data_IF_617157634641
#
_entry.id   IF_617157634641
#
_cell.length_a   1.000
_cell.length_b   1.000
_cell.length_c   1.000
_cell.angle_alpha   90.00
_cell.angle_beta   90.00
_cell.angle_gamma   90.00
#
_symmetry.space_group_name_H-M   'P 1'
#
loop_
_entity.id
_entity.type
_entity.pdbx_description
1 polymer ?
2 non-polymer ?
3 non-polymer ?
4 non-polymer ?
5 non-polymer ?
6 non-polymer ?
7 water ?
#
# COMPACT_ATOMS: atom_id res chain seq x y z
N UNK A 1 -5.29 13.77 -14.28
CA UNK A 1 -4.89 15.13 -14.59
C UNK A 1 -5.73 16.13 -13.82
N UNK A 2 -5.14 17.29 -13.53
CA UNK A 2 -5.77 18.32 -12.69
C UNK A 2 -7.05 18.84 -13.34
N UNK A 3 -7.99 19.29 -12.50
CA UNK A 3 -9.19 19.94 -13.02
C UNK A 3 -8.77 21.32 -13.54
N UNK A 4 -9.64 21.94 -14.33
CA UNK A 4 -9.43 23.34 -14.73
C UNK A 4 -9.27 24.19 -13.45
N UNK A 5 -8.55 25.30 -13.53
CA UNK A 5 -8.32 26.18 -12.36
C UNK A 5 -9.62 26.45 -11.59
N UNK A 6 -9.53 26.29 -10.27
CA UNK A 6 -10.67 26.40 -9.35
C UNK A 6 -11.57 25.17 -9.28
N UNK A 7 -11.49 24.30 -10.30
CA UNK A 7 -12.40 23.16 -10.44
C UNK A 7 -11.96 22.07 -9.50
N UNK A 8 -12.76 21.01 -9.42
CA UNK A 8 -12.60 19.95 -8.40
C UNK A 8 -12.45 18.56 -9.05
N UNK A 9 -11.24 18.07 -9.11
CA UNK A 9 -10.98 16.75 -9.69
C UNK A 9 -11.32 15.69 -8.66
N UNK A 10 -11.72 14.50 -9.13
CA UNK A 10 -11.84 13.32 -8.27
C UNK A 10 -10.43 13.07 -7.69
N UNK A 11 -10.35 12.82 -6.40
CA UNK A 11 -9.11 12.61 -5.73
C UNK A 11 -8.98 11.23 -5.15
N UNK A 12 -7.92 10.55 -5.59
CA UNK A 12 -7.76 9.13 -5.22
C UNK A 12 -6.44 8.98 -4.48
N UNK A 13 -6.48 8.45 -3.26
CA UNK A 13 -5.27 8.11 -2.52
C UNK A 13 -4.97 6.62 -2.76
N UNK A 14 -3.78 6.31 -3.25
CA UNK A 14 -3.33 4.98 -3.54
C UNK A 14 -2.22 4.64 -2.57
N UNK A 15 -2.46 3.59 -1.79
CA UNK A 15 -1.50 3.12 -0.83
C UNK A 15 -0.25 2.51 -1.52
N UNK A 16 0.88 2.46 -0.83
CA UNK A 16 2.09 1.95 -1.40
C UNK A 16 2.28 0.46 -1.01
N UNK A 17 2.64 0.17 0.25
CA UNK A 17 2.92 -1.21 0.62
C UNK A 17 1.62 -2.07 0.56
N UNK A 18 1.74 -3.16 -0.20
CA UNK A 18 0.62 -4.07 -0.38
C UNK A 18 -0.36 -3.69 -1.48
N UNK A 19 -0.10 -2.59 -2.18
CA UNK A 19 -0.94 -2.11 -3.24
C UNK A 19 -0.13 -1.80 -4.50
N UNK A 20 0.91 -0.97 -4.30
CA UNK A 20 1.86 -0.75 -5.35
C UNK A 20 3.10 -1.66 -5.24
N UNK A 21 3.61 -1.81 -4.04
CA UNK A 21 4.91 -2.48 -3.77
C UNK A 21 4.59 -3.76 -3.03
N UNK A 22 5.24 -4.84 -3.43
CA UNK A 22 4.97 -6.17 -2.83
C UNK A 22 5.84 -6.35 -1.56
N UNK A 23 5.35 -5.78 -0.47
CA UNK A 23 5.92 -5.86 0.87
C UNK A 23 5.92 -7.30 1.35
N UNK A 24 4.77 -8.00 1.23
CA UNK A 24 4.74 -9.36 1.76
C UNK A 24 5.66 -10.35 1.07
N UNK A 25 5.70 -10.32 -0.26
CA UNK A 25 6.58 -11.18 -1.03
C UNK A 25 8.07 -10.86 -0.89
N UNK A 26 8.32 -9.55 -0.83
CA UNK A 26 9.68 -9.09 -0.56
C UNK A 26 10.22 -9.51 0.76
N UNK A 27 9.38 -9.31 1.78
CA UNK A 27 9.65 -9.70 3.14
C UNK A 27 9.98 -11.21 3.13
N UNK A 28 9.07 -12.05 2.60
CA UNK A 28 9.33 -13.49 2.71
C UNK A 28 10.63 -13.94 2.00
N UNK A 29 10.91 -13.36 0.85
CA UNK A 29 12.10 -13.68 0.11
C UNK A 29 13.34 -13.34 0.91
N UNK A 30 13.39 -12.15 1.47
CA UNK A 30 14.58 -11.76 2.25
C UNK A 30 14.70 -12.40 3.60
N UNK A 31 13.56 -12.70 4.23
CA UNK A 31 13.56 -13.44 5.47
C UNK A 31 14.17 -14.84 5.25
N UNK A 32 13.64 -15.52 4.25
CA UNK A 32 14.18 -16.88 3.91
C UNK A 32 15.67 -16.90 3.60
N UNK A 33 16.11 -15.91 2.82
CA UNK A 33 17.53 -15.71 2.43
C UNK A 33 18.43 -15.41 3.62
N UNK A 34 17.94 -14.59 4.53
CA UNK A 34 18.77 -14.19 5.66
C UNK A 34 18.77 -15.25 6.80
N UNK A 35 17.62 -15.89 7.00
CA UNK A 35 17.31 -16.83 8.09
C UNK A 35 16.86 -18.20 7.55
N UNK A 36 17.73 -18.85 6.76
CA UNK A 36 17.33 -20.14 6.12
C UNK A 36 17.02 -21.32 7.07
N UNK A 37 17.45 -21.17 8.32
CA UNK A 37 17.21 -22.22 9.32
C UNK A 37 15.97 -22.00 10.17
N UNK A 38 15.22 -20.94 9.92
CA UNK A 38 14.01 -20.68 10.68
C UNK A 38 12.77 -21.06 9.86
N UNK A 39 11.69 -21.41 10.55
CA UNK A 39 10.42 -21.61 9.89
C UNK A 39 9.91 -20.25 9.39
N UNK A 40 9.09 -20.31 8.34
CA UNK A 40 8.52 -19.08 7.77
C UNK A 40 7.03 -19.29 7.56
N UNK A 41 6.34 -18.23 7.16
CA UNK A 41 4.92 -18.30 6.86
C UNK A 41 4.71 -18.10 5.36
N UNK A 42 4.24 -19.15 4.71
CA UNK A 42 3.82 -19.07 3.31
C UNK A 42 2.75 -17.96 3.17
N UNK A 43 2.75 -17.25 2.02
CA UNK A 43 1.85 -16.15 1.82
C UNK A 43 0.41 -16.59 1.97
N UNK A 44 0.11 -17.80 1.44
CA UNK A 44 -1.23 -18.39 1.57
C UNK A 44 -1.67 -18.56 3.02
N UNK A 45 -0.71 -18.71 3.93
CA UNK A 45 -1.00 -18.91 5.37
C UNK A 45 -0.92 -17.66 6.23
N UNK A 46 -0.65 -16.50 5.61
CA UNK A 46 -0.61 -15.23 6.34
C UNK A 46 -2.01 -14.93 6.87
N UNK A 47 -2.04 -14.61 8.16
CA UNK A 47 -3.24 -14.21 8.90
C UNK A 47 -2.92 -13.01 9.79
N UNK A 48 -3.78 -12.01 9.70
CA UNK A 48 -3.62 -10.76 10.48
C UNK A 48 -2.72 -9.78 9.76
N UNK A 49 -2.98 -8.50 9.94
CA UNK A 49 -2.23 -7.52 9.22
C UNK A 49 -0.73 -7.50 9.54
N UNK A 50 -0.38 -7.63 10.81
CA UNK A 50 1.01 -7.46 11.25
C UNK A 50 1.84 -8.71 11.07
N UNK A 51 2.78 -8.67 10.11
CA UNK A 51 3.66 -9.81 9.81
C UNK A 51 4.39 -10.26 11.10
N UNK A 52 4.94 -9.30 11.84
CA UNK A 52 5.79 -9.72 12.99
C UNK A 52 4.99 -10.42 14.10
N UNK A 53 3.72 -10.06 14.24
CA UNK A 53 2.85 -10.77 15.21
C UNK A 53 2.64 -12.24 14.90
N UNK A 54 2.40 -12.56 13.64
CA UNK A 54 2.32 -13.96 13.27
C UNK A 54 3.66 -14.67 13.42
N UNK A 55 4.76 -14.04 13.03
CA UNK A 55 6.08 -14.67 13.19
C UNK A 55 6.42 -14.98 14.66
N UNK A 56 6.04 -14.04 15.50
CA UNK A 56 6.25 -14.18 16.98
C UNK A 56 5.49 -15.33 17.60
N UNK A 57 4.31 -15.63 17.05
CA UNK A 57 3.50 -16.80 17.49
C UNK A 57 4.11 -18.09 16.97
N UNK A 58 4.85 -18.00 15.88
CA UNK A 58 5.47 -19.15 15.26
C UNK A 58 6.64 -19.68 16.09
N UNK A 59 7.49 -18.78 16.61
CA UNK A 59 8.61 -19.17 17.49
C UNK A 59 9.14 -17.98 18.27
N UNK A 60 9.47 -18.17 19.58
CA UNK A 60 9.99 -17.04 20.39
C UNK A 60 11.19 -16.38 19.73
N UNK A 61 11.22 -15.06 19.62
CA UNK A 61 12.35 -14.41 18.91
C UNK A 61 12.21 -14.10 17.41
N UNK A 62 11.27 -14.76 16.74
CA UNK A 62 11.08 -14.61 15.29
C UNK A 62 10.49 -13.23 14.91
N UNK A 63 9.78 -12.64 15.84
CA UNK A 63 9.29 -11.29 15.63
C UNK A 63 10.45 -10.28 15.41
N UNK A 64 11.51 -10.38 16.24
CA UNK A 64 12.64 -9.46 16.14
C UNK A 64 13.42 -9.72 14.84
N UNK A 65 13.51 -10.99 14.45
CA UNK A 65 14.15 -11.32 13.18
C UNK A 65 13.35 -10.75 12.01
N UNK A 66 12.03 -10.88 12.09
CA UNK A 66 11.19 -10.33 11.04
C UNK A 66 11.39 -8.84 10.92
N UNK A 67 11.34 -8.14 12.04
CA UNK A 67 11.53 -6.67 12.05
C UNK A 67 12.84 -6.26 11.40
N UNK A 68 13.88 -7.03 11.64
CA UNK A 68 15.21 -6.70 11.06
C UNK A 68 15.25 -6.72 9.55
N UNK A 69 14.28 -7.40 8.96
CA UNK A 69 14.20 -7.46 7.48
C UNK A 69 13.81 -6.07 6.97
N UNK A 70 12.70 -5.52 7.47
CA UNK A 70 12.24 -4.23 6.96
C UNK A 70 13.00 -3.01 7.48
N UNK A 71 13.78 -3.22 8.55
CA UNK A 71 14.66 -2.14 9.02
C UNK A 71 15.95 -2.04 8.20
N UNK A 72 16.19 -3.00 7.37
CA UNK A 72 17.43 -3.07 6.65
C UNK A 72 17.43 -2.12 5.45
N UNK A 73 18.62 -1.59 5.18
CA UNK A 73 18.83 -0.81 3.97
C UNK A 73 18.43 -1.62 2.72
N UNK A 74 17.78 -0.94 1.82
CA UNK A 74 17.30 -1.46 0.53
C UNK A 74 16.09 -2.37 0.55
N UNK A 75 15.52 -2.61 1.74
CA UNK A 75 14.33 -3.39 1.80
C UNK A 75 13.19 -2.72 1.01
N UNK A 76 12.88 -1.45 1.34
CA UNK A 76 11.82 -0.75 0.65
C UNK A 76 12.16 -0.50 -0.81
N UNK A 77 13.41 -0.09 -1.06
CA UNK A 77 13.79 0.24 -2.41
C UNK A 77 13.69 -0.91 -3.42
N UNK A 78 14.04 -2.12 -2.97
CA UNK A 78 14.08 -3.32 -3.79
C UNK A 78 12.71 -4.05 -3.86
N UNK A 79 11.64 -3.54 -3.27
CA UNK A 79 10.34 -4.20 -3.44
C UNK A 79 9.95 -4.17 -4.90
N UNK A 80 9.41 -5.29 -5.34
CA UNK A 80 8.84 -5.39 -6.68
C UNK A 80 7.44 -4.77 -6.74
N UNK A 81 7.14 -4.09 -7.80
CA UNK A 81 5.76 -3.67 -7.96
C UNK A 81 4.82 -4.81 -8.14
N UNK A 82 3.61 -4.65 -7.63
CA UNK A 82 2.56 -5.67 -7.88
C UNK A 82 2.22 -5.67 -9.34
N UNK A 83 1.81 -6.81 -9.88
CA UNK A 83 1.44 -6.86 -11.28
C UNK A 83 0.32 -5.86 -11.58
N UNK A 84 0.55 -5.12 -12.64
CA UNK A 84 -0.43 -4.14 -13.07
C UNK A 84 -0.46 -2.80 -12.32
N UNK A 85 0.27 -2.66 -11.20
CA UNK A 85 0.13 -1.49 -10.33
C UNK A 85 0.65 -0.21 -11.06
N UNK A 86 1.87 -0.31 -11.58
CA UNK A 86 2.45 0.84 -12.27
C UNK A 86 1.64 1.29 -13.47
N UNK A 87 1.26 0.33 -14.30
CA UNK A 87 0.44 0.62 -15.45
C UNK A 87 -0.92 1.29 -15.04
N UNK A 88 -1.56 0.74 -14.02
CA UNK A 88 -2.85 1.27 -13.60
C UNK A 88 -2.74 2.70 -13.06
N UNK A 89 -1.76 2.95 -12.19
CA UNK A 89 -1.62 4.26 -11.58
C UNK A 89 -1.22 5.29 -12.67
N UNK A 90 -0.36 4.89 -13.62
CA UNK A 90 -0.05 5.79 -14.74
C UNK A 90 -1.29 6.12 -15.55
N UNK A 91 -2.12 5.11 -15.85
CA UNK A 91 -3.36 5.37 -16.54
C UNK A 91 -4.28 6.26 -15.73
N UNK A 92 -4.41 5.93 -14.45
CA UNK A 92 -5.29 6.67 -13.54
C UNK A 92 -4.93 8.16 -13.49
N UNK A 93 -3.63 8.44 -13.41
CA UNK A 93 -3.14 9.79 -13.31
C UNK A 93 -3.35 10.57 -14.60
N UNK A 94 -3.45 9.87 -15.73
CA UNK A 94 -3.70 10.52 -17.04
C UNK A 94 -5.19 10.83 -17.31
N UNK A 95 -6.09 10.34 -16.45
CA UNK A 95 -7.52 10.51 -16.69
C UNK A 95 -7.91 11.96 -16.44
N UNK A 96 -8.83 12.48 -17.27
CA UNK A 96 -9.36 13.82 -16.99
C UNK A 96 -9.98 13.89 -15.58
N UNK A 97 -9.85 15.07 -14.97
CA UNK A 97 -10.49 15.40 -13.68
C UNK A 97 -10.18 14.37 -12.59
N UNK A 98 -8.94 13.98 -12.53
CA UNK A 98 -8.49 12.89 -11.62
C UNK A 98 -7.13 13.19 -11.04
N UNK A 99 -7.07 13.34 -9.72
CA UNK A 99 -5.80 13.65 -9.01
C UNK A 99 -5.46 12.46 -8.16
N UNK A 100 -4.32 11.88 -8.43
CA UNK A 100 -3.84 10.70 -7.73
C UNK A 100 -2.70 11.08 -6.82
N UNK A 101 -2.82 10.66 -5.55
CA UNK A 101 -1.71 10.79 -4.59
C UNK A 101 -1.33 9.38 -4.10
N UNK A 102 -0.03 9.14 -3.98
CA UNK A 102 0.47 7.95 -3.34
C UNK A 102 0.59 8.29 -1.88
N UNK A 103 -0.17 7.59 -1.05
CA UNK A 103 -0.27 7.90 0.38
C UNK A 103 0.26 6.71 1.15
N UNK A 104 1.36 6.90 1.90
CA UNK A 104 2.08 5.80 2.53
C UNK A 104 2.53 6.18 3.89
N UNK A 105 2.62 5.17 4.76
CA UNK A 105 3.12 5.42 6.08
C UNK A 105 4.52 4.86 6.19
N UNK A 106 5.47 5.67 6.60
CA UNK A 106 6.81 5.20 6.81
C UNK A 106 6.80 4.35 8.12
N UNK A 107 7.78 3.44 8.25
CA UNK A 107 7.95 2.75 9.55
C UNK A 107 8.61 3.73 10.52
N UNK A 108 8.62 3.25 11.77
CA UNK A 108 9.21 4.00 12.87
C UNK A 108 10.69 4.28 12.69
N UNK A 109 11.47 3.27 12.28
CA UNK A 109 12.88 3.47 12.01
C UNK A 109 12.99 4.17 10.65
N UNK A 110 13.43 5.41 10.67
CA UNK A 110 13.24 6.28 9.53
C UNK A 110 14.52 6.50 8.76
N UNK A 111 15.59 5.83 9.10
CA UNK A 111 16.88 6.06 8.43
C UNK A 111 16.80 5.86 6.94
N UNK A 112 16.16 4.77 6.50
CA UNK A 112 16.10 4.42 5.07
C UNK A 112 14.72 4.57 4.40
N UNK A 113 13.69 4.28 5.16
CA UNK A 113 12.38 4.02 4.62
C UNK A 113 11.83 5.22 3.84
N UNK A 114 11.73 6.40 4.45
CA UNK A 114 11.17 7.54 3.64
C UNK A 114 11.97 7.75 2.41
N UNK A 115 13.29 7.90 2.52
CA UNK A 115 14.12 8.05 1.38
C UNK A 115 13.85 7.01 0.28
N UNK A 116 13.87 5.76 0.66
CA UNK A 116 13.70 4.69 -0.35
C UNK A 116 12.32 4.68 -1.01
N UNK A 117 11.29 5.06 -0.26
CA UNK A 117 9.91 5.24 -0.83
C UNK A 117 9.90 6.33 -1.92
N UNK A 118 10.57 7.49 -1.69
CA UNK A 118 10.75 8.50 -2.74
C UNK A 118 11.48 7.94 -3.93
N UNK A 119 12.59 7.24 -3.68
CA UNK A 119 13.43 6.68 -4.74
C UNK A 119 12.66 5.68 -5.57
N UNK A 120 11.80 4.87 -4.89
CA UNK A 120 11.02 3.83 -5.56
C UNK A 120 9.97 4.47 -6.48
N UNK A 121 9.33 5.53 -6.01
CA UNK A 121 8.36 6.27 -6.81
C UNK A 121 9.08 6.86 -8.01
N UNK A 122 10.25 7.49 -7.80
CA UNK A 122 10.98 8.02 -8.93
C UNK A 122 11.31 6.98 -9.99
N UNK A 123 11.70 5.79 -9.50
CA UNK A 123 12.19 4.71 -10.38
C UNK A 123 11.03 4.24 -11.27
N UNK A 124 9.84 4.10 -10.68
CA UNK A 124 8.68 3.58 -11.46
C UNK A 124 7.72 4.56 -12.13
N UNK A 125 7.64 5.80 -11.65
CA UNK A 125 6.70 6.77 -12.15
C UNK A 125 7.35 8.03 -12.67
N UNK A 126 8.65 8.17 -12.41
CA UNK A 126 9.41 9.35 -12.87
C UNK A 126 9.47 10.49 -11.89
N UNK A 127 10.46 11.38 -12.06
CA UNK A 127 10.64 12.51 -11.14
C UNK A 127 9.40 13.38 -10.95
N UNK A 128 8.61 13.59 -11.97
CA UNK A 128 7.49 14.57 -11.78
C UNK A 128 6.43 13.99 -10.82
N UNK A 129 6.37 12.68 -10.74
CA UNK A 129 5.40 12.00 -9.84
C UNK A 129 5.74 12.16 -8.37
N UNK A 130 6.95 12.61 -8.06
CA UNK A 130 7.29 12.86 -6.65
C UNK A 130 6.36 13.93 -6.00
N UNK A 131 5.76 14.78 -6.82
CA UNK A 131 4.85 15.84 -6.35
C UNK A 131 3.59 15.22 -5.71
N UNK A 132 3.36 13.94 -6.02
CA UNK A 132 2.11 13.26 -5.64
C UNK A 132 2.23 12.41 -4.37
N UNK A 133 3.36 12.42 -3.70
CA UNK A 133 3.56 11.53 -2.56
C UNK A 133 3.15 12.28 -1.26
N UNK A 134 2.37 11.56 -0.45
CA UNK A 134 2.06 12.00 0.90
C UNK A 134 2.52 10.91 1.87
N UNK A 135 3.44 11.29 2.78
CA UNK A 135 3.84 10.37 3.87
C UNK A 135 3.17 10.75 5.14
N UNK A 136 2.48 9.81 5.76
CA UNK A 136 1.75 10.07 7.01
C UNK A 136 1.50 8.78 7.74
N UNK A 137 1.54 8.85 9.07
CA UNK A 137 1.11 7.76 9.91
C UNK A 137 -0.41 7.69 10.06
N UNK A 138 -1.07 8.79 9.71
CA UNK A 138 -2.50 8.86 9.91
C UNK A 138 -3.14 9.25 8.58
N UNK A 139 -3.77 8.29 7.90
CA UNK A 139 -4.37 8.62 6.61
C UNK A 139 -5.73 9.25 6.70
N UNK A 140 -6.31 9.23 7.89
CA UNK A 140 -7.63 9.86 8.09
C UNK A 140 -7.62 11.37 7.96
N UNK A 141 -6.45 11.98 8.16
CA UNK A 141 -6.33 13.46 8.02
C UNK A 141 -6.03 13.90 6.58
N UNK A 142 -5.94 12.93 5.67
CA UNK A 142 -5.76 13.22 4.24
C UNK A 142 -7.16 13.13 3.58
N UNK A 143 -7.59 14.22 2.93
CA UNK A 143 -8.93 14.27 2.36
C UNK A 143 -8.89 13.86 0.90
N UNK A 144 -9.86 13.04 0.53
CA UNK A 144 -9.96 12.51 -0.84
C UNK A 144 -11.31 11.85 -1.00
N UNK A 145 -11.62 11.47 -2.23
CA UNK A 145 -12.83 10.69 -2.48
C UNK A 145 -12.66 9.22 -2.22
N UNK A 146 -11.46 8.69 -2.45
CA UNK A 146 -11.20 7.24 -2.38
C UNK A 146 -9.85 7.03 -1.76
N UNK A 147 -9.72 5.96 -0.98
CA UNK A 147 -8.46 5.48 -0.47
C UNK A 147 -8.40 3.96 -0.78
N UNK A 148 -7.48 3.56 -1.65
CA UNK A 148 -7.26 2.14 -2.01
C UNK A 148 -6.08 1.66 -1.18
N UNK A 149 -6.35 0.77 -0.24
CA UNK A 149 -5.41 0.43 0.83
C UNK A 149 -5.71 -0.97 1.29
N UNK A 150 -4.66 -1.76 1.48
CA UNK A 150 -4.80 -3.17 1.94
C UNK A 150 -5.08 -3.37 3.41
N UNK A 151 -4.95 -2.32 4.20
CA UNK A 151 -5.12 -2.46 5.65
C UNK A 151 -6.63 -2.46 5.96
N UNK A 152 -7.15 -3.49 6.63
CA UNK A 152 -8.62 -3.52 6.76
C UNK A 152 -9.22 -2.42 7.56
N UNK A 153 -8.61 -2.07 8.68
CA UNK A 153 -9.28 -1.02 9.52
C UNK A 153 -8.32 0.16 9.65
N UNK A 154 -8.73 1.29 9.11
CA UNK A 154 -7.87 2.44 9.06
C UNK A 154 -8.56 3.51 9.90
N UNK A 155 -7.95 3.83 11.02
CA UNK A 155 -8.55 4.83 11.91
C UNK A 155 -7.47 5.81 12.34
N UNK A 156 -7.87 6.89 12.95
CA UNK A 156 -6.89 7.92 13.30
C UNK A 156 -7.62 9.08 13.94
N UNK A 157 -7.01 10.25 13.80
CA UNK A 157 -7.51 11.47 14.42
C UNK A 157 -8.82 11.99 13.89
N UNK A 158 -9.17 11.67 12.65
CA UNK A 158 -10.38 12.17 12.03
C UNK A 158 -11.41 11.05 12.15
N UNK A 159 -12.46 11.27 12.95
CA UNK A 159 -13.38 10.12 13.13
C UNK A 159 -14.27 9.86 11.92
N UNK A 160 -14.38 10.87 11.04
CA UNK A 160 -15.16 10.73 9.81
C UNK A 160 -14.39 11.16 8.57
N UNK A 161 -13.45 10.29 8.13
CA UNK A 161 -12.71 10.62 6.95
C UNK A 161 -13.56 10.86 5.76
N UNK A 162 -13.03 11.68 4.87
CA UNK A 162 -13.76 12.06 3.69
C UNK A 162 -13.77 11.04 2.60
N UNK A 163 -12.76 10.17 2.58
CA UNK A 163 -12.64 9.10 1.58
C UNK A 163 -13.52 7.88 1.93
N UNK A 164 -13.93 7.22 0.87
CA UNK A 164 -14.34 5.81 0.90
C UNK A 164 -13.10 4.93 0.81
N UNK A 165 -12.94 4.04 1.81
CA UNK A 165 -11.89 3.03 1.82
C UNK A 165 -12.29 1.83 1.05
N UNK A 166 -11.63 1.62 -0.08
CA UNK A 166 -11.73 0.42 -0.92
C UNK A 166 -10.58 -0.52 -0.52
N UNK A 167 -10.92 -1.71 -0.03
CA UNK A 167 -9.92 -2.65 0.47
C UNK A 167 -9.27 -3.33 -0.71
N UNK A 168 -7.97 -3.19 -0.79
CA UNK A 168 -7.16 -3.85 -1.78
C UNK A 168 -6.76 -5.21 -1.28
N UNK A 169 -7.12 -6.24 -2.03
CA UNK A 169 -6.90 -7.63 -1.59
C UNK A 169 -5.39 -7.92 -1.43
N UNK A 170 -5.03 -8.56 -0.34
CA UNK A 170 -3.66 -8.95 -0.05
C UNK A 170 -3.72 -10.31 0.60
N UNK A 171 -2.59 -11.05 0.58
CA UNK A 171 -2.60 -12.38 1.21
C UNK A 171 -3.17 -12.37 2.63
N UNK A 172 -2.89 -11.32 3.43
CA UNK A 172 -3.28 -11.23 4.80
C UNK A 172 -4.75 -10.82 5.06
N UNK A 173 -5.49 -10.39 4.03
CA UNK A 173 -6.89 -9.91 4.21
C UNK A 173 -7.89 -10.65 3.32
N UNK A 174 -7.42 -11.61 2.53
CA UNK A 174 -8.21 -12.17 1.41
C UNK A 174 -9.42 -12.98 1.92
N UNK A 175 -9.40 -13.45 3.18
CA UNK A 175 -10.50 -14.23 3.73
C UNK A 175 -11.45 -13.42 4.53
N UNK A 176 -11.17 -12.14 4.69
CA UNK A 176 -12.02 -11.28 5.56
C UNK A 176 -13.34 -10.92 4.98
N UNK A 177 -14.37 -11.17 5.79
CA UNK A 177 -15.66 -10.67 5.52
C UNK A 177 -15.72 -9.24 5.98
N UNK A 178 -16.25 -8.38 5.12
CA UNK A 178 -16.30 -6.90 5.39
C UNK A 178 -17.75 -6.54 5.68
N UNK A 179 -17.92 -5.47 6.42
CA UNK A 179 -19.25 -4.89 6.66
C UNK A 179 -19.82 -4.21 5.38
N UNK A 180 -21.02 -4.62 4.93
CA UNK A 180 -21.64 -3.86 3.83
C UNK A 180 -21.81 -2.38 4.25
N UNK A 181 -21.67 -1.41 3.34
CA UNK A 181 -21.43 -1.56 1.94
C UNK A 181 -19.93 -1.42 1.58
N UNK A 182 -19.03 -1.92 2.44
CA UNK A 182 -17.57 -1.82 2.13
C UNK A 182 -17.20 -2.62 0.88
N UNK A 183 -16.32 -2.08 0.00
CA UNK A 183 -15.97 -2.60 -1.33
C UNK A 183 -14.48 -3.05 -1.34
N UNK A 184 -14.16 -3.97 -2.25
CA UNK A 184 -12.80 -4.52 -2.44
C UNK A 184 -12.36 -4.24 -3.85
N UNK A 185 -11.08 -4.03 -4.05
CA UNK A 185 -10.49 -4.15 -5.36
C UNK A 185 -9.59 -5.39 -5.26
N UNK A 186 -9.82 -6.44 -6.08
CA UNK A 186 -9.06 -7.72 -5.93
C UNK A 186 -7.62 -7.67 -6.27
N UNK A 187 -7.30 -6.85 -7.25
CA UNK A 187 -5.98 -6.69 -7.80
C UNK A 187 -6.09 -5.55 -8.83
N UNK A 188 -5.00 -5.15 -9.46
CA UNK A 188 -5.04 -4.08 -10.42
C UNK A 188 -5.62 -4.57 -11.72
N UNK A 189 -5.70 -5.90 -11.94
CA UNK A 189 -6.48 -6.46 -13.09
C UNK A 189 -7.98 -6.22 -12.97
N UNK A 190 -8.44 -6.05 -11.74
CA UNK A 190 -9.82 -5.83 -11.42
C UNK A 190 -10.22 -4.45 -11.91
N UNK A 191 -11.50 -4.13 -11.87
CA UNK A 191 -12.01 -2.98 -12.58
C UNK A 191 -11.97 -1.71 -11.71
N UNK A 192 -10.77 -1.18 -11.59
CA UNK A 192 -10.59 0.01 -10.79
C UNK A 192 -11.27 1.22 -11.44
N UNK A 193 -11.36 1.26 -12.77
CA UNK A 193 -12.00 2.46 -13.33
C UNK A 193 -13.49 2.60 -12.94
N UNK A 194 -14.17 1.47 -12.87
CA UNK A 194 -15.58 1.45 -12.44
C UNK A 194 -15.75 2.02 -11.05
N UNK A 195 -14.81 1.70 -10.16
CA UNK A 195 -14.85 2.20 -8.80
C UNK A 195 -14.73 3.72 -8.84
N UNK A 196 -13.74 4.20 -9.57
CA UNK A 196 -13.60 5.63 -9.67
C UNK A 196 -14.84 6.30 -10.24
N UNK A 197 -15.32 5.76 -11.32
CA UNK A 197 -16.50 6.38 -12.00
C UNK A 197 -17.75 6.46 -11.11
N UNK A 198 -17.85 5.51 -10.19
CA UNK A 198 -18.97 5.48 -9.26
C UNK A 198 -18.97 6.62 -8.28
N UNK A 199 -17.82 7.31 -8.15
CA UNK A 199 -17.71 8.47 -7.27
C UNK A 199 -17.82 9.79 -7.98
N UNK A 200 -17.90 9.76 -9.30
CA UNK A 200 -17.91 10.99 -10.08
C UNK A 200 -19.35 11.50 -10.11
N UNK A 201 -19.53 12.84 -10.12
CA UNK A 201 -20.86 13.45 -10.29
C UNK A 201 -21.40 13.16 -11.66
#
# INVERSE_FOLDING_TARGET
>A
SNAASGGRALRVLVDMDGVLADFEGGFLRKFRARFPDQPFIALEDRRGFWVSEQYGRLRPGLSEKAISIWESKNFFFELEPLPGAVEAVKEMASLQNTDVFICTSPIKMFKYCPYEKYAWVEKYFGPDFLEQIVLTRDKTVVSADLLIDDRPDITGAEPTPSWEHVLFTACHNQHLQLQPPRRRLHSWADDWKAILDSKRPC
#
